data_IF_033697893758
#
_entry.id   IF_033697893758
#
_cell.length_a   1.000
_cell.length_b   1.000
_cell.length_c   1.000
_cell.angle_alpha   90.00
_cell.angle_beta   90.00
_cell.angle_gamma   90.00
#
_symmetry.space_group_name_H-M   'P 1'
#
loop_
_entity.id
_entity.type
_entity.pdbx_description
1 polymer ?
#
# COMPACT_ATOMS: atom_id res chain seq x y z
N UNK A 1 -9.38 -37.49 5.06
CA UNK A 1 -8.88 -36.41 4.02
C UNK A 1 -7.80 -37.33 3.08
N UNK A 2 -8.12 -37.61 1.77
CA UNK A 2 -6.62 -38.03 1.09
C UNK A 2 -5.10 -37.39 1.37
N UNK A 3 -4.03 -38.14 1.75
CA UNK A 3 -3.19 -37.14 1.82
C UNK A 3 -2.45 -36.68 0.52
N UNK A 4 -3.01 -37.24 -0.76
CA UNK A 4 -2.37 -36.53 -1.89
C UNK A 4 -3.19 -35.67 -1.96
N UNK A 5 -4.59 -34.97 -1.65
CA UNK A 5 -5.61 -34.24 -2.01
C UNK A 5 -5.11 -32.66 -0.75
N UNK A 6 -4.59 -33.25 0.49
CA UNK A 6 -4.15 -32.38 1.40
C UNK A 6 -2.84 -31.71 0.77
N UNK A 7 -1.65 -32.73 0.14
CA UNK A 7 -0.52 -31.68 -0.17
C UNK A 7 -0.92 -30.93 -1.44
N UNK A 8 -1.86 -31.28 -2.23
CA UNK A 8 -2.18 -30.12 -3.27
C UNK A 8 -3.24 -28.94 -2.86
N UNK A 9 -3.39 -29.03 -1.60
CA UNK A 9 -4.34 -27.89 -1.46
C UNK A 9 -3.37 -27.48 -0.88
N UNK A 10 -2.24 -27.50 0.44
CA UNK A 10 -0.88 -26.98 0.69
C UNK A 10 -0.57 -26.11 -0.29
N UNK A 11 -0.18 -26.67 -1.27
CA UNK A 11 0.85 -26.52 -1.99
C UNK A 11 0.63 -25.41 -3.50
N UNK A 12 -1.21 -25.31 -3.42
CA UNK A 12 -1.93 -24.13 -4.22
C UNK A 12 -2.47 -22.76 -2.99
N UNK A 13 -2.62 -23.24 -1.76
CA UNK A 13 -2.53 -22.14 -0.91
C UNK A 13 -0.74 -21.27 -0.37
N UNK A 14 0.02 -22.25 -0.56
CA UNK A 14 1.48 -21.69 -0.71
C UNK A 14 1.76 -20.47 -1.71
N UNK A 15 1.15 -21.16 -3.04
CA UNK A 15 1.54 -20.38 -4.19
C UNK A 15 1.08 -19.34 -4.27
N UNK A 16 -0.24 -19.50 -3.36
CA UNK A 16 -1.45 -17.97 -3.27
C UNK A 16 -0.99 -16.93 -2.41
N UNK A 17 -0.20 -17.32 -1.39
CA UNK A 17 0.79 -16.37 -0.33
C UNK A 17 1.48 -16.03 -1.10
N UNK A 18 2.51 -16.57 -1.60
CA UNK A 18 3.15 -15.81 -2.46
C UNK A 18 3.21 -14.98 -3.40
N UNK A 19 2.23 -15.29 -4.15
CA UNK A 19 1.60 -14.35 -5.42
C UNK A 19 0.67 -13.04 -4.72
N UNK A 20 -0.09 -12.79 -3.92
CA UNK A 20 -0.68 -11.91 -2.74
C UNK A 20 0.83 -11.41 -2.58
N UNK A 21 1.84 -11.73 -1.77
CA UNK A 21 2.83 -10.94 -1.03
C UNK A 21 3.65 -10.37 -2.51
N UNK A 22 3.69 -10.99 -3.17
CA UNK A 22 5.25 -10.14 -4.34
C UNK A 22 4.03 -9.13 -5.17
N UNK A 23 2.98 -9.03 -5.31
CA UNK A 23 1.39 -7.52 -5.98
C UNK A 23 1.49 -6.47 -5.05
N UNK A 24 1.61 -6.65 -3.49
CA UNK A 24 2.06 -5.58 -2.53
C UNK A 24 3.40 -5.11 -2.34
N UNK A 25 4.07 -6.02 -2.49
CA UNK A 25 5.37 -5.49 -2.25
C UNK A 25 5.57 -4.72 -3.61
N UNK A 26 5.12 -4.91 -4.92
CA UNK A 26 5.75 -4.61 -6.28
C UNK A 26 4.41 -3.22 -5.99
N UNK A 27 3.21 -3.24 -5.52
CA UNK A 27 2.45 -1.87 -5.42
C UNK A 27 3.47 -0.96 -4.53
N UNK A 28 4.04 -1.79 -3.22
CA UNK A 28 4.71 -0.13 -2.35
C UNK A 28 6.11 0.18 -2.90
N UNK A 29 6.35 -0.39 -3.47
CA UNK A 29 7.74 -0.08 -4.37
C UNK A 29 7.27 1.33 -5.48
N UNK A 30 6.06 0.86 -5.83
CA UNK A 30 6.04 1.82 -7.11
C UNK A 30 5.60 3.44 -6.17
N UNK A 31 4.96 3.25 -5.08
CA UNK A 31 4.45 4.32 -4.24
C UNK A 31 5.55 4.73 -4.22
N UNK A 32 6.80 3.98 -3.47
CA UNK A 32 8.31 4.75 -2.77
C UNK A 32 8.90 5.01 -3.84
N UNK A 33 8.58 4.66 -5.15
CA UNK A 33 9.61 5.18 -6.22
C UNK A 33 9.06 6.41 -6.73
N UNK A 34 7.65 6.61 -6.68
CA UNK A 34 7.38 7.96 -6.80
C UNK A 34 7.32 9.01 -5.99
N UNK A 35 7.80 8.96 -4.35
CA UNK A 35 7.90 9.82 -3.10
C UNK A 35 9.57 9.99 -3.86
N UNK A 36 10.15 9.20 -3.85
CA UNK A 36 11.62 9.53 -4.41
C UNK A 36 12.55 10.05 -5.84
N UNK A 37 11.28 10.20 -6.60
CA UNK A 37 10.97 10.78 -8.32
C UNK A 37 11.37 12.20 -8.26
N UNK A 38 10.35 12.71 -7.51
CA UNK A 38 9.91 14.17 -7.65
C UNK A 38 8.71 14.05 -7.93
N UNK A 39 8.00 12.89 -7.80
CA UNK A 39 6.54 12.80 -9.27
C UNK A 39 5.91 13.80 -8.62
N UNK A 40 4.91 14.04 -9.59
CA UNK A 40 3.44 14.66 -9.78
C UNK A 40 2.45 14.46 -8.64
N UNK A 41 1.77 15.09 -8.10
CA UNK A 41 0.74 14.66 -7.00
C UNK A 41 -0.24 13.77 -7.56
N UNK A 42 -0.85 14.08 -9.16
CA UNK A 42 -1.66 12.71 -9.43
C UNK A 42 -1.29 11.58 -9.84
N UNK A 43 0.46 11.50 -9.70
CA UNK A 43 1.10 9.80 -10.28
C UNK A 43 1.18 9.32 -8.86
N UNK A 44 1.12 10.18 -7.07
CA UNK A 44 1.40 9.18 -5.95
C UNK A 44 -0.11 9.13 -5.92
N UNK A 45 -1.42 9.85 -6.47
CA UNK A 45 -2.38 9.15 -5.71
C UNK A 45 -3.08 8.32 -6.42
N UNK A 46 -2.37 8.28 -7.99
CA UNK A 46 -2.42 6.91 -9.11
C UNK A 46 -1.75 5.90 -8.56
N UNK A 47 -0.53 6.11 -7.61
CA UNK A 47 -0.03 4.56 -7.25
C UNK A 47 -0.64 4.25 -5.73
N UNK A 48 -0.87 4.80 -4.44
CA UNK A 48 -1.83 4.69 -4.10
C UNK A 48 -2.90 4.00 -4.37
N UNK A 49 -3.77 4.49 -4.61
CA UNK A 49 -4.50 3.42 -5.64
C UNK A 49 -4.59 2.35 -5.84
N UNK A 50 -3.55 2.00 -6.79
CA UNK A 50 -2.92 0.55 -7.04
C UNK A 50 -2.52 -0.08 -5.36
N UNK A 51 -2.05 0.66 -4.80
CA UNK A 51 -1.48 -0.11 -2.94
C UNK A 51 -2.83 -0.39 -2.52
N UNK A 52 -3.81 0.58 -2.30
CA UNK A 52 -5.12 0.27 -1.65
C UNK A 52 -5.72 -0.98 -2.27
N UNK A 53 -5.74 -1.28 -3.38
CA UNK A 53 -6.36 -2.34 -4.50
C UNK A 53 -5.42 -3.42 -4.06
N UNK A 54 -4.53 -3.33 -4.18
CA UNK A 54 -3.40 -4.73 -3.46
C UNK A 54 -3.60 -5.23 -2.33
N UNK A 55 -3.81 -4.30 -1.25
CA UNK A 55 -3.81 -4.52 0.30
C UNK A 55 -5.49 -5.03 -0.13
N UNK A 56 -6.11 -4.83 -0.45
CA UNK A 56 -7.89 -5.33 -0.11
C UNK A 56 -7.86 -6.70 -1.21
N UNK A 57 -7.02 -7.04 -1.79
CA UNK A 57 -6.59 -8.73 -2.59
C UNK A 57 -5.98 -9.79 -1.56
N UNK A 58 -4.84 -8.93 -0.66
CA UNK A 58 -3.70 -9.50 -0.03
C UNK A 58 -4.82 -10.08 1.47
N UNK A 59 -5.67 -9.20 1.85
CA UNK A 59 -6.34 -9.30 2.96
C UNK A 59 -7.58 -10.36 2.37
N UNK A 60 -8.19 -10.46 1.37
CA UNK A 60 -9.15 -11.78 0.69
C UNK A 60 -8.54 -12.97 0.97
N UNK A 61 -7.39 -12.57 0.32
CA UNK A 61 -6.70 -13.56 -0.18
C UNK A 61 -6.42 -14.86 1.64
N UNK A 62 -5.66 -13.95 2.35
CA UNK A 62 -5.54 -14.11 3.69
C UNK A 62 -6.34 -14.76 4.24
N UNK A 63 -7.73 -14.09 4.65
CA UNK A 63 -9.08 -14.64 5.32
C UNK A 63 -9.66 -15.60 4.21
N UNK A 64 -9.16 -15.98 3.10
CA UNK A 64 -9.71 -17.30 2.83
C UNK A 64 -8.59 -18.50 2.84
N UNK A 65 -7.48 -18.03 3.46
CA UNK A 65 -6.18 -18.85 3.37
C UNK A 65 -6.69 -19.60 4.95
N UNK A 66 -6.70 -18.26 6.02
CA UNK A 66 -7.20 -18.85 7.50
C UNK A 66 -8.27 -19.66 7.87
N UNK A 67 -9.94 -19.34 6.51
CA UNK A 67 -10.86 -20.05 6.96
C UNK A 67 -10.51 -21.62 6.83
N UNK A 68 -9.89 -22.13 5.24
CA UNK A 68 -9.35 -22.98 4.85
C UNK A 68 -8.75 -23.74 6.04
N UNK A 69 -7.63 -23.20 6.83
CA UNK A 69 -6.67 -23.67 7.81
C UNK A 69 -7.20 -24.37 8.90
N UNK A 70 -8.90 -23.48 9.53
CA UNK A 70 -9.54 -23.16 10.38
C UNK A 70 -10.36 -25.14 10.39
N UNK A 71 -10.87 -25.00 8.53
CA UNK A 71 -11.50 -25.97 8.72
C UNK A 71 -10.73 -27.64 8.72
N UNK A 72 -9.46 -27.61 8.61
CA UNK A 72 -9.10 -28.67 8.38
C UNK A 72 -8.25 -28.94 9.60
N UNK A 73 -8.33 -28.13 10.78
CA UNK A 73 -7.66 -28.28 12.17
C UNK A 73 -6.70 -27.98 12.75
N UNK A 74 -5.96 -27.22 10.95
CA UNK A 74 -4.61 -26.44 11.37
C UNK A 74 -4.28 -24.90 12.20
N UNK A 75 -4.77 -25.01 13.87
CA UNK A 75 -4.62 -23.78 14.72
C UNK A 75 -3.65 -23.24 14.78
N UNK A 76 -2.45 -23.96 14.50
CA UNK A 76 -0.97 -22.46 14.39
C UNK A 76 -0.97 -22.24 13.20
N UNK A 77 -1.03 -23.00 11.93
CA UNK A 77 -0.77 -22.09 10.87
C UNK A 77 -1.95 -20.79 10.54
N UNK A 78 -3.08 -21.15 10.91
CA UNK A 78 -4.33 -19.95 11.26
C UNK A 78 -3.26 -18.69 11.62
N UNK A 79 -2.74 -18.70 13.26
CA UNK A 79 -1.97 -17.83 13.70
C UNK A 79 -0.91 -17.01 12.78
N UNK A 80 -0.12 -18.06 12.06
CA UNK A 80 0.86 -17.33 11.57
C UNK A 80 0.49 -16.73 10.08
N UNK A 81 -1.24 -16.79 9.81
CA UNK A 81 -1.74 -16.16 9.04
C UNK A 81 -2.13 -14.89 9.51
N UNK A 82 -2.49 -15.14 10.51
CA UNK A 82 -3.12 -13.53 10.85
C UNK A 82 -1.88 -13.07 11.53
N UNK A 83 -0.84 -13.41 12.22
CA UNK A 83 0.35 -12.67 12.71
C UNK A 83 0.91 -11.64 10.80
N UNK A 84 0.56 -12.60 9.85
CA UNK A 84 1.04 -11.61 8.39
C UNK A 84 0.60 -10.92 7.90
N UNK A 85 -0.75 -11.05 8.31
CA UNK A 85 -2.35 -9.59 7.98
C UNK A 85 -1.57 -8.39 8.43
N UNK A 86 -1.96 -8.57 10.07
CA UNK A 86 -1.26 -7.61 10.86
C UNK A 86 -0.05 -7.22 10.25
N UNK A 87 0.89 -8.04 9.92
CA UNK A 87 2.57 -7.19 9.91
C UNK A 87 1.45 -6.33 8.06
N UNK A 88 1.18 -6.81 7.17
CA UNK A 88 1.08 -6.50 5.67
C UNK A 88 0.06 -4.98 6.13
N UNK A 89 -0.86 -5.13 6.88
CA UNK A 89 -1.17 -3.55 7.62
C UNK A 89 -0.45 -2.54 8.22
N UNK A 90 0.28 -3.08 9.34
CA UNK A 90 1.04 -2.11 9.41
C UNK A 90 2.22 -1.35 8.48
N UNK A 91 2.40 -2.45 7.15
CA UNK A 91 3.76 -1.98 6.15
C UNK A 91 2.20 -1.10 5.48
N UNK A 92 1.11 -0.87 5.21
CA UNK A 92 0.69 -0.46 3.97
C UNK A 92 -0.02 1.06 5.25
N UNK A 93 -0.08 0.67 5.97
CA UNK A 93 -0.45 2.18 7.22
C UNK A 93 0.90 2.95 6.73
N UNK A 94 1.75 2.71 7.27
CA UNK A 94 3.01 3.10 6.82
C UNK A 94 3.48 4.12 5.91
N UNK A 95 3.53 2.83 4.73
CA UNK A 95 3.40 3.19 3.06
C UNK A 95 2.41 4.95 2.69
N UNK A 96 0.94 4.22 3.77
CA UNK A 96 0.03 5.55 3.23
C UNK A 96 0.37 7.04 4.05
N UNK A 97 1.08 7.07 5.27
CA UNK A 97 1.41 7.95 5.95
C UNK A 97 2.00 8.81 5.58
N UNK A 98 3.67 8.01 5.15
CA UNK A 98 4.67 8.71 4.13
C UNK A 98 4.56 9.51 2.96
N UNK A 99 3.24 8.73 1.90
CA UNK A 99 2.54 9.17 1.25
C UNK A 99 1.62 11.00 0.77
N UNK A 100 1.01 10.67 2.32
CA UNK A 100 0.04 12.17 3.07
C UNK A 100 0.89 13.21 3.34
N UNK A 101 2.13 12.70 3.88
CA UNK A 101 2.95 13.43 4.56
C UNK A 101 3.70 14.18 3.09
N UNK A 102 4.04 13.69 2.10
CA UNK A 102 4.41 14.03 0.74
C UNK A 102 3.93 14.68 -0.13
N UNK A 103 2.38 14.73 0.15
CA UNK A 103 1.52 15.55 -0.41
C UNK A 103 1.34 16.93 -0.05
N UNK A 104 1.16 16.50 1.77
CA UNK A 104 0.96 17.67 2.06
C UNK A 104 2.17 18.94 2.29
N UNK A 105 3.01 18.34 2.14
CA UNK A 105 4.51 19.01 1.72
C UNK A 105 4.44 19.81 0.44
N UNK A 106 4.48 19.36 -0.38
CA UNK A 106 4.32 19.72 -1.84
C UNK A 106 3.34 20.91 -2.08
N UNK A 107 2.05 20.25 -1.11
CA UNK A 107 0.86 21.50 -1.06
C UNK A 107 1.49 22.79 -0.70
N UNK A 108 1.88 22.68 0.64
CA UNK A 108 2.87 23.71 1.37
C UNK A 108 3.37 24.74 0.54
N UNK A 109 4.41 24.49 0.21
CA UNK A 109 5.37 24.64 -0.66
C UNK A 109 4.45 25.62 -1.90
N UNK A 110 3.52 24.65 -2.62
CA UNK A 110 3.06 25.79 -3.64
C UNK A 110 2.49 26.81 -3.43
N UNK A 111 1.73 26.87 -1.86
CA UNK A 111 0.66 27.75 -0.93
C UNK A 111 1.79 28.78 -1.10
N UNK A 112 3.18 28.81 -0.68
CA UNK A 112 4.02 29.39 -0.63
C UNK A 112 5.02 30.14 -1.59
N UNK A 113 5.10 29.37 -2.31
CA UNK A 113 5.24 29.83 -3.96
C UNK A 113 4.07 30.93 -4.52
N UNK A 114 3.03 30.94 -4.52
CA UNK A 114 1.91 31.28 -4.53
C UNK A 114 1.86 33.09 -4.20
N UNK A 115 1.98 32.74 -2.92
CA UNK A 115 1.85 33.85 -1.70
C UNK A 115 2.80 35.29 -2.13
N UNK A 116 4.23 34.49 -2.45
CA UNK A 116 5.70 35.28 -2.51
C UNK A 116 5.17 36.15 -4.48
N UNK A 117 4.54 35.26 -5.05
CA UNK A 117 4.49 35.71 -6.50
C UNK A 117 3.15 37.11 -6.22
N UNK A 118 2.04 36.52 -5.50
CA UNK A 118 1.37 37.82 -5.27
C UNK A 118 1.80 38.56 -4.11
N UNK A 119 2.52 38.96 -3.72
CA UNK A 119 3.33 40.22 -2.77
C UNK A 119 4.02 40.36 -3.75
N UNK A 120 4.97 39.93 -4.60
CA UNK A 120 5.59 40.90 -5.67
C UNK A 120 4.91 41.59 -6.46
N UNK A 121 4.01 40.74 -7.14
CA UNK A 121 2.83 41.64 -7.71
C UNK A 121 2.16 43.01 -7.56
N UNK A 122 1.56 43.33 -6.52
CA UNK A 122 1.53 43.84 -5.21
C UNK A 122 2.32 45.05 -5.53
N UNK A 123 3.68 44.61 -4.66
CA UNK A 123 4.52 45.84 -4.69
C UNK A 123 4.82 46.32 -6.18
N UNK A 124 4.92 45.82 -7.18
CA UNK A 124 5.51 46.15 -8.78
C UNK A 124 4.34 46.84 -9.12
N UNK A 125 2.58 47.05 -9.02
CA UNK A 125 1.70 47.95 -8.60
C UNK A 125 1.45 49.23 -8.30
N UNK A 126 1.96 49.45 -6.93
CA UNK A 126 2.47 50.25 -5.95
C UNK A 126 3.64 51.47 -6.51
N UNK A 127 4.47 51.15 -7.61
CA UNK A 127 5.07 51.54 -7.97
C UNK A 127 5.25 52.58 -9.27
N UNK A 128 4.30 52.30 -9.99
CA UNK A 128 3.40 52.97 -11.24
C UNK A 128 2.43 54.24 -11.14
#
# INVERSE_FOLDING_TARGET
MDPVEYLKTEILLKREKISLKTNFTRARKNVVSHLEGNACSATVNAACKQLDFAMDEVIKGLDSLSNMYMEVDELEKSKIVIAEMEKIELEYEKTTEDACAYLNDLRSETASQVSKALSHDTVSKLYF
#
